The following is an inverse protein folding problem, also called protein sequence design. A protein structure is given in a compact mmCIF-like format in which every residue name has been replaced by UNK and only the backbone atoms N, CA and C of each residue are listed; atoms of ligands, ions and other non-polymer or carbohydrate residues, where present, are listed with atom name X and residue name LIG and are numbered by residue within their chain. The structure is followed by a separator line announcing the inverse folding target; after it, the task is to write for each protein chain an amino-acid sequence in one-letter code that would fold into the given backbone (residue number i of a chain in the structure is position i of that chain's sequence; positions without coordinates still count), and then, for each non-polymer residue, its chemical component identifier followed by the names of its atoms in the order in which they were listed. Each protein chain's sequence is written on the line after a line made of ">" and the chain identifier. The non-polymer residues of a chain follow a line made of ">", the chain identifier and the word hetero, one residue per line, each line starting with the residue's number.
data_IF_395590338801
#
_entry.id   IF_395590338801
#
_cell.length_a   1.000
_cell.length_b   1.000
_cell.length_c   1.000
_cell.angle_alpha   90.00
_cell.angle_beta   90.00
_cell.angle_gamma   90.00
#
_symmetry.space_group_name_H-M   'P 1'
#
loop_
_entity.id
_entity.type
_entity.pdbx_description
1 polymer ?
#
# COMPACT_ATOMS: atom_id res chain seq x y z
N UNK A 1 5.12 -18.51 -18.04
CA UNK A 1 5.65 -18.58 -16.55
C UNK A 1 5.42 -17.39 -15.81
N UNK A 2 4.12 -17.89 -15.05
CA UNK A 2 4.30 -16.69 -13.75
C UNK A 2 4.28 -17.24 -12.56
N UNK A 3 5.16 -17.63 -12.36
CA UNK A 3 6.16 -17.99 -10.85
C UNK A 3 5.97 -16.88 -9.74
N UNK A 4 4.58 -17.38 -8.93
CA UNK A 4 3.76 -16.76 -8.25
C UNK A 4 4.99 -16.40 -7.11
N UNK A 5 5.47 -15.32 -6.87
CA UNK A 5 6.38 -14.47 -5.59
C UNK A 5 5.49 -14.17 -4.97
N UNK A 6 4.94 -15.16 -3.84
CA UNK A 6 3.72 -14.99 -3.05
C UNK A 6 3.88 -13.09 -2.95
N UNK A 7 2.70 -12.31 -3.40
CA UNK A 7 2.35 -10.89 -3.00
C UNK A 7 1.90 -10.80 -2.21
N UNK A 8 2.89 -10.14 -0.92
CA UNK A 8 2.18 -9.70 0.58
C UNK A 8 1.41 -8.22 -0.25
N UNK A 9 -0.10 -8.20 0.08
CA UNK A 9 -0.61 -7.16 -0.41
C UNK A 9 -2.21 -7.20 0.28
N UNK A 10 -2.33 -6.03 1.16
CA UNK A 10 -3.70 -5.75 1.51
C UNK A 10 -4.70 -4.69 0.46
N UNK A 11 -5.72 -5.39 -0.24
CA UNK A 11 -6.38 -4.63 -1.60
C UNK A 11 -7.89 -4.65 -0.41
N UNK A 12 -8.52 -3.51 -1.03
CA UNK A 12 -10.09 -3.15 -0.56
C UNK A 12 -10.73 -2.72 -2.10
N UNK A 13 -11.83 -2.70 -1.93
CA UNK A 13 -12.76 -2.35 -3.12
C UNK A 13 -13.99 -1.75 -2.69
N UNK A 14 -14.06 -0.09 -3.63
CA UNK A 14 -15.21 0.76 -3.23
C UNK A 14 -16.82 -0.09 -4.20
N UNK A 15 -17.94 -0.02 -4.00
CA UNK A 15 -18.55 -0.21 -5.06
C UNK A 15 -18.45 0.90 -6.23
N UNK A 16 -18.27 2.05 -5.89
CA UNK A 16 -18.25 2.84 -7.32
C UNK A 16 -16.48 3.62 -7.22
N UNK A 17 -16.29 3.89 -8.63
CA UNK A 17 -14.50 4.22 -8.73
C UNK A 17 -14.30 5.61 -7.79
N UNK A 18 -13.28 5.38 -6.97
CA UNK A 18 -12.91 6.80 -6.39
C UNK A 18 -11.42 7.41 -6.30
N UNK A 19 -11.44 8.61 -6.30
CA UNK A 19 -9.81 8.90 -6.16
C UNK A 19 -9.81 8.95 -4.97
N UNK A 20 -8.23 8.78 -4.09
CA UNK A 20 -7.82 8.69 -2.56
C UNK A 20 -7.52 10.40 -2.75
N UNK A 21 -7.66 10.62 -1.72
CA UNK A 21 -7.98 12.45 -1.29
C UNK A 21 -6.70 12.10 -0.28
N UNK A 22 -6.86 11.94 0.90
CA UNK A 22 -5.67 11.31 2.07
C UNK A 22 -5.60 9.72 2.28
N UNK A 23 -4.12 9.69 2.75
CA UNK A 23 -3.75 8.07 2.94
C UNK A 23 -2.91 8.31 4.16
N UNK A 24 -2.83 7.90 5.42
CA UNK A 24 -2.25 7.57 6.49
C UNK A 24 -1.95 6.66 7.10
N UNK A 25 -1.02 6.53 7.55
CA UNK A 25 -0.54 4.98 8.20
C UNK A 25 -0.03 4.85 9.74
N UNK A 26 -0.71 4.51 10.51
CA UNK A 26 -0.24 4.48 11.83
C UNK A 26 0.50 3.10 12.07
N UNK A 27 1.67 3.40 13.22
CA UNK A 27 2.85 2.52 13.71
C UNK A 27 1.94 1.18 13.07
N UNK A 28 2.41 0.30 12.42
CA UNK A 28 2.40 -1.06 11.62
C UNK A 28 2.91 -2.18 12.63
N UNK A 29 2.56 -3.16 13.55
CA UNK A 29 3.26 -3.91 14.49
C UNK A 29 4.19 -4.89 13.19
N UNK A 30 4.55 -5.18 13.11
CA UNK A 30 5.61 -6.33 12.48
C UNK A 30 6.03 -7.44 13.64
N UNK A 31 5.39 -8.77 12.73
CA UNK A 31 6.10 -9.96 13.87
C UNK A 31 7.52 -10.01 13.10
N UNK A 32 8.35 -9.85 14.18
CA UNK A 32 9.73 -10.17 14.31
C UNK A 32 10.17 -11.55 14.94
N UNK A 33 10.62 -12.49 13.64
CA UNK A 33 11.61 -14.12 14.45
C UNK A 33 13.26 -13.72 14.50
N UNK A 34 13.58 -12.60 14.61
CA UNK A 34 15.45 -12.18 14.25
C UNK A 34 15.51 -10.92 14.64
N UNK A 35 16.35 -10.16 15.76
CA UNK A 35 17.21 -9.04 15.78
C UNK A 35 15.84 -8.47 16.12
N UNK A 36 16.64 -7.13 17.05
CA UNK A 36 16.45 -5.68 17.27
C UNK A 36 16.90 -4.40 16.24
N UNK A 37 16.04 -4.25 15.59
CA UNK A 37 16.49 -3.47 14.77
C UNK A 37 15.26 -2.38 15.03
N UNK A 38 15.33 -1.19 15.51
CA UNK A 38 14.80 0.00 16.20
C UNK A 38 14.18 0.76 14.97
N UNK A 39 14.72 0.87 13.88
CA UNK A 39 14.20 1.65 12.88
C UNK A 39 13.67 1.08 11.55
N UNK A 40 13.67 -0.51 11.57
CA UNK A 40 13.35 -0.78 10.58
C UNK A 40 12.10 0.03 9.52
N UNK A 41 12.63 0.44 8.48
CA UNK A 41 11.37 0.83 7.53
C UNK A 41 11.14 -0.29 6.67
N UNK A 42 9.72 -0.26 6.26
CA UNK A 42 9.51 -1.19 4.96
C UNK A 42 8.70 -0.49 4.03
N UNK A 43 9.57 -0.76 2.74
CA UNK A 43 9.03 0.54 1.56
C UNK A 43 7.31 -0.66 0.96
N UNK A 44 6.54 0.12 0.36
CA UNK A 44 5.52 -0.36 0.47
C UNK A 44 5.16 0.42 -1.18
N UNK A 45 4.02 -0.47 -1.86
CA UNK A 45 3.53 0.52 -3.13
C UNK A 45 1.73 0.84 -2.89
N UNK A 46 1.41 1.99 -3.22
CA UNK A 46 -0.34 2.24 -3.31
C UNK A 46 0.05 1.95 -4.83
N UNK A 47 -1.05 0.89 -4.76
CA UNK A 47 -1.61 0.62 -6.43
C UNK A 47 -3.12 0.35 -6.57
N UNK A 48 -3.63 1.13 -8.10
CA UNK A 48 -4.96 0.53 -8.57
C UNK A 48 -5.21 -0.20 -9.68
N UNK A 49 -6.46 -0.90 -9.55
CA UNK A 49 -6.86 -1.51 -10.80
C UNK A 49 -7.07 -0.85 -12.03
N UNK A 50 -6.26 -0.76 -12.76
CA UNK A 50 -6.37 0.01 -14.63
C UNK A 50 -7.57 -1.22 -15.26
N UNK A 51 -8.53 -1.14 -15.24
CA UNK A 51 -9.54 -1.91 -16.11
C UNK A 51 -9.18 -1.97 -17.58
N UNK A 52 -8.88 -0.56 -18.11
CA UNK A 52 -8.21 -0.87 -19.74
C UNK A 52 -6.85 -1.59 -19.92
N UNK A 53 -6.26 -1.59 -18.78
CA UNK A 53 -4.96 -2.32 -18.95
C UNK A 53 -5.17 -3.78 -18.62
N UNK A 54 -6.19 -4.43 -17.57
CA UNK A 54 -6.51 -5.33 -17.21
C UNK A 54 -5.29 -5.73 -15.87
N UNK A 55 -4.83 -4.49 -15.32
CA UNK A 55 -3.20 -4.73 -14.30
C UNK A 55 -3.45 -3.79 -13.47
N UNK A 56 -2.88 -3.85 -12.23
CA UNK A 56 -2.81 -3.14 -11.36
C UNK A 56 -1.26 -2.62 -11.76
N UNK A 57 -1.79 -1.12 -11.41
CA UNK A 57 -0.77 0.02 -12.16
C UNK A 57 -0.04 1.14 -10.72
N UNK A 58 1.08 1.21 -10.45
CA UNK A 58 1.55 2.32 -9.18
C UNK A 58 1.11 3.61 -8.78
N UNK A 59 1.09 4.26 -7.90
CA UNK A 59 0.53 5.20 -7.69
C UNK A 59 1.35 5.72 -6.49
N UNK A 60 1.76 5.35 -5.66
CA UNK A 60 2.81 5.99 -4.98
C UNK A 60 3.57 4.79 -3.89
N UNK A 61 4.62 5.39 -3.47
CA UNK A 61 5.49 4.92 -2.81
C UNK A 61 5.51 5.72 -1.47
N UNK A 62 5.64 4.38 -0.13
CA UNK A 62 6.43 4.90 1.09
C UNK A 62 6.46 3.66 1.60
N UNK A 63 6.91 4.39 3.07
CA UNK A 63 7.27 3.06 4.10
C UNK A 63 5.86 2.82 5.29
N UNK A 64 6.39 2.01 5.70
CA UNK A 64 5.77 1.74 7.12
C UNK A 64 6.72 1.24 8.25
N UNK A 65 6.55 1.69 9.21
CA UNK A 65 7.33 2.11 10.75
C UNK A 65 6.14 1.33 11.66
N UNK A 66 7.19 0.83 12.55
CA UNK A 66 6.51 0.81 13.94
C UNK A 66 6.50 1.69 14.96
N UNK A 67 7.01 3.02 14.50
CA UNK A 67 7.15 3.79 15.42
C UNK A 67 6.75 5.39 14.85
N UNK A 68 6.48 5.16 14.08
CA UNK A 68 6.23 6.12 13.19
C UNK A 68 4.94 6.60 12.30
N UNK A 69 4.25 7.60 12.16
CA UNK A 69 2.76 7.99 11.49
C UNK A 69 3.64 8.26 10.04
N UNK A 70 3.14 7.32 8.99
CA UNK A 70 3.22 7.84 7.51
C UNK A 70 2.59 8.35 7.12
N UNK A 71 2.42 9.93 6.29
CA UNK A 71 1.50 10.56 6.07
C UNK A 71 2.18 10.65 4.29
N UNK A 72 1.11 9.99 3.48
CA UNK A 72 1.40 9.50 2.08
C UNK A 72 1.54 10.77 1.31
N UNK A 73 2.72 11.37 0.22
CA UNK A 73 2.27 12.42 -0.72
C UNK A 73 1.27 11.86 -1.80
N UNK A 74 0.15 11.49 -2.64
CA UNK A 74 -0.47 11.39 -3.19
C UNK A 74 -0.24 12.51 -4.43
N UNK A 75 -0.15 11.65 -5.52
CA UNK A 75 0.40 12.70 -7.13
C UNK A 75 -0.58 13.51 -7.02
N UNK A 76 0.02 14.93 -6.82
CA UNK A 76 -0.88 16.24 -7.13
C UNK A 76 -0.56 16.71 -8.36
N UNK A 77 -1.85 16.84 -9.13
CA UNK A 77 -1.39 17.57 -10.84
C UNK A 77 -2.63 17.22 -11.84
N UNK A 78 -3.01 18.46 -12.19
CA UNK A 78 -4.26 18.12 -13.49
C UNK A 78 -3.10 17.91 -14.78
N UNK A 79 -3.59 16.53 -15.09
CA UNK A 79 -4.79 16.23 -15.65
C UNK A 79 -4.88 15.03 -15.14
N UNK A 80 -4.60 14.26 -14.44
CA UNK A 80 -4.78 13.15 -14.02
C UNK A 80 -5.17 12.76 -12.66
N UNK A 81 -6.34 12.93 -12.27
CA UNK A 81 -6.90 12.67 -11.16
C UNK A 81 -7.79 10.96 -11.48
N UNK A 82 -6.13 10.10 -10.41
CA UNK A 82 -7.06 8.56 -11.29
C UNK A 82 -7.95 8.48 -9.85
N UNK A 83 -9.27 7.96 -10.76
CA UNK A 83 -10.41 7.33 -10.17
C UNK A 83 -9.96 5.39 -10.51
N UNK A 84 -10.74 4.42 -9.11
CA UNK A 84 -10.05 2.86 -9.09
C UNK A 84 -11.33 2.79 -8.53
N UNK A 85 -11.82 1.83 -8.46
CA UNK A 85 -12.93 0.65 -7.91
C UNK A 85 -12.08 0.00 -6.76
N UNK A 86 -11.20 -0.35 -7.12
CA UNK A 86 -10.03 -1.29 -6.91
C UNK A 86 -8.67 -0.73 -6.47
N UNK A 87 -8.26 -1.00 -5.11
CA UNK A 87 -6.96 -0.46 -4.97
C UNK A 87 -6.40 -1.42 -3.93
N UNK A 88 -4.89 -1.38 -4.17
CA UNK A 88 -3.51 -2.21 -2.70
C UNK A 88 -2.84 -1.77 -2.55
N UNK A 89 -2.61 -1.77 -1.25
CA UNK A 89 -1.12 -1.53 -0.83
C UNK A 89 -0.09 -3.07 -1.00
N UNK A 90 0.62 -3.19 -1.87
CA UNK A 90 1.83 -4.05 -1.78
C UNK A 90 3.16 -3.81 -1.10
N UNK A 91 3.41 -4.83 0.00
CA UNK A 91 4.67 -4.40 0.63
C UNK A 91 5.89 -5.52 0.03
N UNK A 92 6.60 -4.21 -0.17
CA UNK A 92 7.69 -4.56 -0.76
C UNK A 92 9.23 -4.39 -0.74
N UNK A 93 9.81 -5.28 0.51
CA UNK A 93 10.47 -5.64 1.23
C UNK A 93 12.23 -5.42 0.22
N UNK A 94 12.25 -4.31 -0.63
CA UNK A 94 13.23 -4.40 -1.07
C UNK A 94 14.42 -3.97 -1.29
N UNK A 95 14.86 -3.62 -0.26
CA UNK A 95 16.29 -2.97 0.75
C UNK A 95 17.21 -4.38 1.07
N UNK A 96 16.15 -5.40 1.85
CA UNK A 96 16.31 -6.11 2.93
C UNK A 96 16.95 -7.46 1.78
N UNK A 97 18.38 -8.14 2.80
CA UNK A 97 17.73 -9.76 2.59
C UNK A 97 16.86 -10.58 2.44
N UNK A 98 17.22 -11.94 1.73
CA UNK A 98 15.86 -12.61 2.10
C UNK A 98 15.63 -13.54 3.72
N UNK A 99 16.75 -13.51 4.31
CA UNK A 99 16.86 -14.02 5.45
C UNK A 99 16.14 -13.03 6.30
N UNK A 100 16.28 -11.59 6.02
CA UNK A 100 15.58 -10.28 6.57
C UNK A 100 13.90 -10.55 6.05
N UNK A 101 13.91 -10.62 5.02
CA UNK A 101 12.66 -10.41 4.65
C UNK A 101 11.47 -11.53 4.97
N UNK A 102 12.23 -12.73 5.43
CA UNK A 102 11.28 -14.25 6.02
C UNK A 102 11.46 -13.69 7.72
N UNK A 103 12.07 -13.27 8.39
CA UNK A 103 12.01 -12.63 9.45
C UNK A 103 11.07 -11.80 9.95
N UNK A 104 10.49 -10.83 8.94
CA UNK A 104 9.53 -9.59 8.83
C UNK A 104 8.08 -10.10 8.52
N UNK A 105 7.16 -10.53 9.29
CA UNK A 105 6.38 -10.58 9.00
C UNK A 105 5.18 -9.11 9.15
N UNK A 106 4.86 -9.18 8.01
CA UNK A 106 3.71 -7.58 8.58
C UNK A 106 2.42 -8.48 8.02
N UNK A 107 1.12 -8.26 9.00
CA UNK A 107 -0.24 -8.95 8.88
C UNK A 107 -0.86 -7.79 8.13
N UNK A 108 -1.44 -8.58 6.54
CA UNK A 108 -2.18 -7.13 5.90
C UNK A 108 -3.27 -7.05 6.86
N UNK A 109 -4.08 -7.87 7.99
CA UNK A 109 -4.85 -7.39 8.65
C UNK A 109 -4.57 -6.03 9.67
N UNK A 110 -3.03 -6.45 10.12
CA UNK A 110 -2.33 -5.09 10.85
C UNK A 110 -2.55 -3.79 10.56
N UNK A 111 -1.69 -4.28 8.98
CA UNK A 111 -1.89 -2.71 8.25
C UNK A 111 -3.39 -2.64 8.20
N UNK A 112 -4.11 -2.93 7.71
CA UNK A 112 -5.90 -2.60 7.59
C UNK A 112 -6.33 -2.04 8.47
N UNK A 113 -5.99 -2.22 9.71
CA UNK A 113 -6.33 -1.76 11.33
C UNK A 113 -5.93 -0.03 11.30
N UNK A 114 -4.62 0.23 11.23
CA UNK A 114 -3.67 0.92 10.84
C UNK A 114 -3.88 2.20 9.91
N UNK A 115 -4.34 1.68 9.14
CA UNK A 115 -4.44 2.72 7.94
C UNK A 115 -5.66 3.43 7.85
N UNK A 116 -5.60 5.07 7.83
CA UNK A 116 -6.85 5.70 6.93
C UNK A 116 -6.93 6.19 6.34
N UNK A 117 -7.80 5.96 5.20
CA UNK A 117 -8.15 6.31 4.15
C UNK A 117 -9.04 7.49 3.42
N UNK A 118 -9.05 8.24 3.38
CA UNK A 118 -10.27 9.48 3.01
C UNK A 118 -10.27 9.36 1.18
N UNK A 119 -11.49 9.19 0.85
CA UNK A 119 -11.41 9.11 -0.79
C UNK A 119 -12.96 9.98 -1.43
N UNK A 120 -12.69 10.18 -2.25
CA UNK A 120 -13.68 11.02 -2.98
C UNK A 120 -14.66 10.66 -4.53
N UNK A 121 -15.75 10.38 -4.40
CA UNK A 121 -16.87 10.08 -5.45
C UNK A 121 -17.20 10.81 -6.16
N UNK A 122 -16.94 11.52 -7.33
CA UNK A 122 -17.43 12.68 -8.38
C UNK A 122 -18.42 11.39 -9.74
N UNK A 123 -19.86 11.90 -9.68
CA UNK A 123 -20.09 11.53 -10.39
C UNK A 123 -19.84 12.37 -12.23
N UNK A 124 -19.27 13.28 -12.28
CA UNK A 124 -18.63 13.67 -13.53
C UNK A 124 -17.47 12.83 -13.86
N UNK A 125 -17.07 11.59 -13.53
CA UNK A 125 -15.96 10.77 -13.63
C UNK A 125 -16.09 9.66 -14.14
N UNK A 126 -17.66 9.07 -13.72
CA UNK A 126 -18.81 7.93 -14.44
C UNK A 126 -19.38 8.05 -15.55
#
# INVERSE_FOLDING_TARGET
>A
MFWNKSISAMAWRYPQPRALTKVRIFSVPYKRTLGSHDDLQVLCHLEYWSECRNAYLPFAQFFLSESEVCHLTLPGGNPQLIVASTWRVVITMFNYNEEQKRSILISPRALAACIRIDSYFNKSYT
#
